data_IF_400443224094
#
_entry.id   IF_400443224094
#
_cell.length_a   1.000
_cell.length_b   1.000
_cell.length_c   1.000
_cell.angle_alpha   90.00
_cell.angle_beta   90.00
_cell.angle_gamma   90.00
#
_symmetry.space_group_name_H-M   'P 1'
#
loop_
_entity.id
_entity.type
_entity.pdbx_description
1 polymer ?
#
# COMPACT_ATOMS: atom_id res chain seq x y z
N UNK A 1 -37.15 -26.01 38.52
CA UNK A 1 -36.16 -26.76 37.27
C UNK A 1 -36.41 -25.73 35.93
N UNK A 2 -34.87 -25.00 36.52
CA UNK A 2 -34.50 -24.21 35.73
C UNK A 2 -33.54 -24.72 34.46
N UNK A 3 -34.04 -24.51 33.15
CA UNK A 3 -33.64 -25.05 32.04
C UNK A 3 -32.67 -23.75 31.26
N UNK A 4 -31.33 -23.92 32.25
CA UNK A 4 -30.17 -22.96 31.34
C UNK A 4 -29.89 -23.58 30.02
N UNK A 5 -30.54 -22.59 28.65
CA UNK A 5 -29.98 -22.80 27.70
C UNK A 5 -28.32 -22.31 27.42
N UNK A 6 -27.57 -23.58 27.40
CA UNK A 6 -26.05 -22.51 26.69
C UNK A 6 -26.42 -21.63 25.67
N UNK A 7 -26.12 -20.42 25.45
CA UNK A 7 -25.83 -19.66 24.40
C UNK A 7 -24.26 -20.42 23.88
N UNK A 8 -24.27 -20.25 22.34
CA UNK A 8 -23.43 -20.57 21.46
C UNK A 8 -22.53 -19.54 21.37
N UNK A 9 -21.91 -18.90 22.68
CA UNK A 9 -21.07 -17.73 21.65
C UNK A 9 -19.19 -18.37 22.28
N UNK A 10 -18.94 -19.71 21.80
CA UNK A 10 -18.10 -19.80 21.74
C UNK A 10 -17.05 -18.79 20.17
N UNK A 11 -16.90 -17.77 20.54
CA UNK A 11 -16.41 -17.12 19.63
C UNK A 11 -14.66 -17.93 18.98
N UNK A 12 -15.28 -18.77 18.28
CA UNK A 12 -13.60 -19.73 17.73
C UNK A 12 -12.96 -18.37 17.21
N UNK A 13 -11.86 -18.54 17.64
CA UNK A 13 -10.53 -17.23 17.05
C UNK A 13 -10.97 -17.28 15.55
N UNK A 14 -11.55 -16.77 14.45
CA UNK A 14 -11.07 -17.34 13.09
C UNK A 14 -9.53 -17.42 12.87
N UNK A 15 -8.80 -18.84 13.22
CA UNK A 15 -7.51 -18.86 12.75
C UNK A 15 -7.38 -18.66 11.16
N UNK A 16 -6.75 -17.94 10.44
CA UNK A 16 -6.47 -17.64 8.74
C UNK A 16 -5.25 -18.03 8.28
N UNK A 17 -4.94 -18.33 7.66
CA UNK A 17 -3.63 -18.39 6.72
C UNK A 17 -3.12 -17.47 6.68
N UNK A 18 -1.88 -16.89 6.91
CA UNK A 18 -1.07 -15.51 6.30
C UNK A 18 -1.35 -15.45 5.33
N UNK A 19 -1.30 -16.78 4.33
CA UNK A 19 -1.42 -16.21 2.93
C UNK A 19 -3.03 -15.58 2.34
N UNK A 20 -4.26 -16.08 3.08
CA UNK A 20 -5.26 -15.49 2.85
C UNK A 20 -5.24 -14.29 3.64
N UNK A 21 -4.64 -13.77 5.01
CA UNK A 21 -4.90 -12.78 4.97
C UNK A 21 -3.77 -11.73 4.09
N UNK A 22 -2.96 -12.06 3.46
CA UNK A 22 -2.15 -11.50 2.84
C UNK A 22 -2.93 -10.95 1.00
N UNK A 23 -3.50 -11.95 0.82
CA UNK A 23 -4.51 -11.73 -0.33
C UNK A 23 -5.66 -11.27 -0.15
N UNK A 24 -6.58 -11.00 0.82
CA UNK A 24 -7.12 -9.93 1.29
C UNK A 24 -7.06 -8.85 1.76
N UNK A 25 -5.65 -8.09 2.08
CA UNK A 25 -5.01 -6.94 2.25
C UNK A 25 -4.54 -6.61 0.87
N UNK A 26 -4.10 -7.10 -0.09
CA UNK A 26 -3.80 -7.17 -1.71
C UNK A 26 -4.75 -6.72 -2.43
N UNK A 27 -6.41 -7.37 -2.09
CA UNK A 27 -7.32 -7.14 -2.90
C UNK A 27 -7.84 -5.40 -2.30
N UNK A 28 -7.69 -5.32 -1.18
CA UNK A 28 -8.14 -3.64 -0.31
C UNK A 28 -7.59 -2.94 -0.83
N UNK A 29 -5.97 -2.95 -1.11
CA UNK A 29 -5.16 -1.91 -1.85
C UNK A 29 -5.35 -1.71 -3.10
N UNK A 30 -5.88 -2.72 -3.73
CA UNK A 30 -6.06 -2.84 -5.11
C UNK A 30 -7.16 -1.95 -5.49
N UNK A 31 -8.24 -1.89 -5.09
CA UNK A 31 -9.55 -1.37 -4.89
C UNK A 31 -9.37 -0.14 -4.43
N UNK A 32 -8.87 0.03 -3.42
CA UNK A 32 -8.16 1.64 -3.51
C UNK A 32 -7.81 2.12 -3.93
N UNK A 33 -6.61 1.94 -4.41
CA UNK A 33 -6.04 2.02 -6.05
C UNK A 33 -6.49 2.65 -7.10
N UNK A 34 -8.03 1.72 -7.21
CA UNK A 34 -8.86 1.72 -8.54
C UNK A 34 -9.74 3.30 -8.33
N UNK A 35 -10.03 3.38 -6.68
CA UNK A 35 -10.68 4.37 -6.64
C UNK A 35 -9.88 5.63 -6.54
N UNK A 36 -8.63 5.95 -6.16
CA UNK A 36 -7.73 6.88 -6.46
C UNK A 36 -7.58 7.17 -7.95
N UNK A 37 -7.38 5.98 -8.72
CA UNK A 37 -7.46 6.53 -10.02
C UNK A 37 -8.34 6.70 -11.35
N UNK A 38 -10.10 6.48 -10.36
CA UNK A 38 -11.24 6.81 -10.53
C UNK A 38 -11.23 8.46 -10.21
N UNK A 39 -10.93 8.72 -8.90
CA UNK A 39 -11.10 10.34 -8.54
C UNK A 39 -10.09 11.11 -9.36
N UNK A 40 -8.50 10.63 -9.65
CA UNK A 40 -8.07 11.79 -10.29
C UNK A 40 -8.47 11.59 -12.00
N UNK A 41 -8.96 10.60 -12.30
CA UNK A 41 -9.67 10.14 -13.91
C UNK A 41 -10.50 11.81 -14.04
N UNK A 42 -11.91 11.47 -13.06
CA UNK A 42 -12.78 12.30 -12.92
C UNK A 42 -12.01 14.10 -12.80
N UNK A 43 -11.46 14.09 -11.73
CA UNK A 43 -10.94 15.43 -11.56
C UNK A 43 -10.01 16.20 -13.32
N UNK A 44 -8.87 14.53 -13.79
CA UNK A 44 -8.34 15.66 -15.10
C UNK A 44 -9.65 15.97 -16.36
N UNK A 45 -10.51 15.18 -16.36
CA UNK A 45 -11.84 15.51 -16.82
C UNK A 45 -12.75 16.59 -16.95
N UNK A 46 -12.83 16.94 -15.44
CA UNK A 46 -13.25 18.43 -14.72
C UNK A 46 -12.29 19.52 -15.20
N UNK A 47 -10.78 19.73 -15.32
CA UNK A 47 -9.83 20.56 -15.39
C UNK A 47 -10.06 21.18 -16.83
N UNK A 48 -10.90 20.39 -17.98
CA UNK A 48 -11.15 21.17 -19.17
C UNK A 48 -12.49 22.13 -19.28
N UNK A 49 -13.05 21.86 -17.69
CA UNK A 49 -14.35 22.41 -17.93
C UNK A 49 -13.95 23.77 -16.76
N UNK A 50 -13.69 23.76 -15.86
CA UNK A 50 -12.40 24.85 -14.88
C UNK A 50 -11.26 24.55 -14.66
N UNK A 51 -9.87 25.37 -15.09
CA UNK A 51 -8.64 25.25 -14.28
C UNK A 51 -8.62 25.29 -12.73
N UNK A 52 -8.04 24.34 -12.45
CA UNK A 52 -7.51 24.23 -11.08
C UNK A 52 -6.55 25.07 -10.64
N UNK A 53 -7.19 25.51 -9.27
CA UNK A 53 -6.04 26.57 -8.22
C UNK A 53 -5.04 25.52 -8.03
N UNK A 54 -3.79 26.23 -7.46
CA UNK A 54 -2.74 25.53 -7.42
C UNK A 54 -2.58 24.81 -6.31
N UNK A 55 -3.46 25.30 -5.14
CA UNK A 55 -3.70 23.99 -4.01
C UNK A 55 -4.54 22.56 -4.55
N UNK A 56 -5.20 22.93 -5.57
CA UNK A 56 -6.12 21.51 -6.16
C UNK A 56 -4.51 20.96 -6.55
N UNK A 57 -4.19 21.39 -7.75
CA UNK A 57 -3.08 20.52 -8.63
C UNK A 57 -2.30 19.94 -6.93
N UNK A 58 -1.50 20.81 -6.22
CA UNK A 58 -0.69 20.43 -4.88
C UNK A 58 -1.58 18.93 -4.65
N UNK A 59 -2.84 19.17 -4.44
CA UNK A 59 -4.00 17.93 -3.49
C UNK A 59 -3.48 17.00 -4.82
N UNK A 60 -4.07 16.74 -6.01
CA UNK A 60 -3.62 16.01 -6.78
C UNK A 60 -2.45 14.99 -6.91
N UNK A 61 -1.24 15.92 -7.27
CA UNK A 61 0.04 15.47 -6.78
C UNK A 61 -0.13 14.14 -5.60
N UNK A 62 -0.25 14.83 -4.25
CA UNK A 62 -0.26 14.17 -2.85
C UNK A 62 -0.97 12.77 -3.15
N UNK A 63 -2.33 13.16 -3.88
CA UNK A 63 -3.28 12.15 -4.12
C UNK A 63 -2.29 10.84 -5.12
N UNK A 64 -1.43 11.29 -6.69
CA UNK A 64 -0.96 10.76 -7.08
C UNK A 64 0.53 9.54 -6.56
N UNK A 65 0.90 10.46 -5.81
CA UNK A 65 2.41 9.71 -4.56
C UNK A 65 1.16 8.74 -3.58
N UNK A 66 0.40 9.08 -2.82
CA UNK A 66 -0.49 8.15 -2.19
C UNK A 66 -0.90 7.06 -3.11
N UNK A 67 -1.36 6.89 -4.48
CA UNK A 67 -1.65 6.24 -5.44
C UNK A 67 -0.74 4.89 -5.23
N UNK A 68 0.14 5.66 -6.21
CA UNK A 68 1.94 4.92 -6.18
C UNK A 68 1.94 4.21 -4.74
N UNK A 69 2.30 4.72 -3.82
CA UNK A 69 2.37 4.07 -2.81
C UNK A 69 1.95 2.86 -2.47
N UNK A 70 0.25 3.09 -2.17
CA UNK A 70 -0.54 1.75 -2.31
C UNK A 70 0.09 0.90 -3.53
N UNK A 71 -0.02 0.93 -4.66
CA UNK A 71 0.66 0.47 -5.26
C UNK A 71 1.91 -0.32 -5.01
N UNK A 72 2.77 0.14 -4.87
CA UNK A 72 4.27 -0.18 -4.35
C UNK A 72 3.88 -1.18 -3.06
N UNK A 73 2.89 -1.33 -2.12
CA UNK A 73 2.94 -2.14 -0.88
C UNK A 73 2.17 -3.50 -1.10
N UNK A 74 1.22 -2.51 -2.01
CA UNK A 74 0.34 -4.20 -2.76
C UNK A 74 1.19 -5.26 -3.47
N UNK A 75 1.94 -4.76 -4.46
CA UNK A 75 3.30 -5.26 -4.87
C UNK A 75 4.20 -5.82 -3.98
N UNK A 76 4.59 -5.30 -3.44
CA UNK A 76 5.51 -5.95 -2.07
C UNK A 76 4.30 -7.35 -1.11
N UNK A 77 3.32 -7.00 -0.95
CA UNK A 77 2.27 -7.94 0.00
C UNK A 77 1.80 -9.11 -1.31
N UNK A 78 1.91 -8.74 -2.51
CA UNK A 78 1.82 -10.04 -3.34
C UNK A 78 2.92 -11.09 -3.32
N UNK A 79 4.49 -10.26 -3.48
CA UNK A 79 5.88 -10.77 -3.40
C UNK A 79 5.34 -11.83 -2.55
N UNK A 80 5.27 -11.29 -1.02
CA UNK A 80 5.52 -11.85 0.27
C UNK A 80 4.58 -13.02 0.23
N UNK A 81 3.23 -12.89 -0.48
CA UNK A 81 2.30 -13.72 -0.44
C UNK A 81 2.84 -15.02 -1.58
N UNK A 82 3.48 -14.81 -2.08
CA UNK A 82 3.93 -15.62 -3.36
C UNK A 82 5.56 -16.47 -2.39
N UNK A 83 6.28 -15.96 -1.37
CA UNK A 83 7.61 -15.87 -0.75
C UNK A 83 7.34 -16.91 0.69
N UNK A 84 6.07 -17.31 1.17
CA UNK A 84 5.17 -17.62 2.44
C UNK A 84 4.92 -19.29 1.79
N UNK A 85 5.32 -19.63 0.50
CA UNK A 85 5.58 -21.05 0.23
C UNK A 85 7.04 -21.82 0.24
N UNK A 86 7.49 -20.55 0.90
CA UNK A 86 9.04 -21.38 1.09
C UNK A 86 9.25 -21.30 2.42
N UNK A 87 9.32 -22.61 2.96
CA UNK A 87 10.26 -22.77 4.24
C UNK A 87 9.58 -21.66 5.65
N UNK A 88 9.22 -21.49 6.82
CA UNK A 88 8.68 -20.22 8.06
C UNK A 88 10.28 -20.04 8.47
N UNK A 89 10.93 -20.94 8.29
CA UNK A 89 12.86 -20.56 8.73
C UNK A 89 13.74 -19.52 7.68
N UNK A 90 13.32 -19.43 6.90
CA UNK A 90 14.40 -18.72 5.82
C UNK A 90 14.24 -16.92 6.08
N UNK A 91 15.24 -16.47 6.52
CA UNK A 91 15.30 -14.78 5.95
C UNK A 91 14.67 -14.47 4.75
N UNK A 92 13.95 -13.39 4.34
CA UNK A 92 13.10 -12.84 3.69
C UNK A 92 13.88 -12.24 2.30
N UNK A 93 14.09 -12.36 1.48
CA UNK A 93 14.83 -11.45 0.67
C UNK A 93 14.10 -10.17 0.11
N UNK A 94 14.92 -9.45 0.20
CA UNK A 94 14.35 -7.87 -0.01
C UNK A 94 14.65 -7.57 -1.32
N UNK A 95 15.21 -8.19 -2.24
CA UNK A 95 15.08 -8.05 -3.73
C UNK A 95 14.57 -8.75 -4.16
N UNK A 96 13.78 -9.82 -3.45
CA UNK A 96 12.45 -10.87 -4.24
C UNK A 96 11.20 -9.67 -3.50
N UNK A 97 11.21 -9.34 -2.79
CA UNK A 97 10.05 -8.67 -2.19
C UNK A 97 10.03 -7.34 -2.27
N UNK A 98 11.25 -6.61 -3.16
CA UNK A 98 11.01 -5.26 -3.75
C UNK A 98 10.68 -5.63 -5.22
N UNK A 99 10.37 -6.40 -6.07
CA UNK A 99 11.14 -7.11 -7.50
C UNK A 99 9.44 -6.23 -8.15
N UNK A 100 9.80 -5.20 -9.09
CA UNK A 100 8.70 -4.83 -9.47
C UNK A 100 8.11 -3.27 -8.77
N UNK A 101 8.68 -3.05 -7.89
CA UNK A 101 8.57 -1.81 -7.10
C UNK A 101 9.61 -0.17 -7.87
N UNK A 102 9.00 0.48 -8.12
CA UNK A 102 9.24 1.75 -8.91
C UNK A 102 9.67 2.73 -8.13
N UNK A 103 9.29 2.84 -6.55
CA UNK A 103 9.07 3.99 -5.66
C UNK A 103 10.69 3.79 -4.68
N UNK A 104 12.01 4.14 -5.45
CA UNK A 104 13.14 4.16 -4.60
C UNK A 104 12.60 4.68 -2.78
N UNK A 105 12.10 5.11 -2.78
CA UNK A 105 11.38 5.53 -1.19
C UNK A 105 10.60 4.36 -0.34
N UNK A 106 9.82 3.57 -1.03
CA UNK A 106 9.78 2.39 -0.25
C UNK A 106 10.31 1.15 -0.76
N UNK A 107 11.44 1.32 -1.17
CA UNK A 107 12.61 0.46 -1.29
C UNK A 107 13.36 0.29 -0.26
N UNK A 108 13.90 1.50 -0.26
CA UNK A 108 14.46 2.19 1.16
C UNK A 108 13.88 2.23 2.23
N UNK A 109 12.32 2.09 2.75
CA UNK A 109 11.60 1.73 3.85
C UNK A 109 11.65 0.27 4.33
N UNK A 110 11.96 -0.73 3.39
CA UNK A 110 12.30 -2.16 3.25
C UNK A 110 13.68 -2.52 3.79
N UNK A 111 14.47 -1.47 3.13
CA UNK A 111 15.85 -1.79 3.42
C UNK A 111 16.71 -1.54 5.21
N UNK A 112 15.60 -0.24 5.43
CA UNK A 112 16.40 0.05 6.43
C UNK A 112 15.15 0.84 7.30
N UNK A 113 14.30 0.06 6.94
CA UNK A 113 13.19 0.78 7.75
C UNK A 113 12.61 2.34 7.92
N UNK A 114 11.72 2.46 8.68
CA UNK A 114 11.24 3.80 8.74
C UNK A 114 12.45 5.37 8.91
N UNK A 115 13.32 4.73 9.41
CA UNK A 115 14.51 5.89 10.18
C UNK A 115 15.32 6.38 8.93
N UNK A 116 14.60 6.47 7.81
CA UNK A 116 14.82 7.34 6.87
C UNK A 116 14.69 8.33 6.86
N UNK A 117 15.26 9.68 8.06
CA UNK A 117 14.74 10.84 8.24
C UNK A 117 15.33 11.45 6.51
N UNK A 118 14.33 12.05 5.59
CA UNK A 118 15.16 12.69 4.28
C UNK A 118 16.16 13.42 4.89
N UNK A 119 17.16 13.48 4.76
CA UNK A 119 18.83 14.02 4.46
C UNK A 119 17.60 15.07 3.89
N UNK A 120 17.80 16.15 3.99
CA UNK A 120 16.94 17.75 3.64
C UNK A 120 18.19 18.18 2.29
N UNK A 121 17.79 17.61 1.33
CA UNK A 121 18.04 17.84 -0.10
C UNK A 121 17.30 19.75 -0.14
N UNK A 122 17.57 20.08 0.57
CA UNK A 122 17.31 21.97 0.89
C UNK A 122 18.25 22.25 -0.95
N UNK A 123 17.34 22.46 -2.31
CA UNK A 123 17.95 23.00 -3.29
C UNK A 123 19.24 23.12 -3.59
N UNK A 124 19.93 22.40 -4.72
CA UNK A 124 20.07 23.12 -5.39
C UNK A 124 20.07 22.62 -7.14
N UNK A 125 19.19 23.43 -7.33
CA UNK A 125 18.96 23.42 -9.16
C UNK A 125 20.14 24.10 -9.82
N UNK A 126 20.84 23.06 -9.96
CA UNK A 126 22.56 23.61 -11.27
C UNK A 126 21.83 23.65 -12.85
N UNK A 127 21.11 24.86 -13.02
CA UNK A 127 21.46 25.51 -14.15
C UNK A 127 22.14 25.39 -14.82
N UNK A 128 22.96 24.70 -15.75
CA UNK A 128 23.48 24.65 -16.96
C UNK A 128 24.39 26.55 -17.30
#
# INVERSE_FOLDING_TARGET
MDVVHPLPHTMAGTERSVSEVVDHLVGLLDETCQDFMGVQRVVGENMDAAPLSDADVQALQKLDSATQTVEAVSTILRNLGASYGQQVEQPLDIAVLSRGVKLSHVIQVLQDGTQVEPACHSGEVDLF
#
